data_IF_674145748494
#
_entry.id   IF_674145748494
#
_cell.length_a   1.000
_cell.length_b   1.000
_cell.length_c   1.000
_cell.angle_alpha   90.00
_cell.angle_beta   90.00
_cell.angle_gamma   90.00
#
_symmetry.space_group_name_H-M   'P 1'
#
loop_
_entity.id
_entity.type
_entity.pdbx_description
1 polymer ?
#
# COMPACT_ATOMS: atom_id res chain seq x y z
N UNK A 1 -18.11 27.05 11.35
CA UNK A 1 -17.52 26.56 11.43
C UNK A 1 -16.60 26.10 12.44
N UNK A 2 -16.54 24.84 12.96
CA UNK A 2 -16.30 24.41 14.23
C UNK A 2 -14.49 24.35 13.85
N UNK A 3 -13.37 23.86 15.26
CA UNK A 3 -12.42 24.09 14.41
C UNK A 3 -11.83 22.88 14.35
N UNK A 4 -12.58 21.72 14.33
CA UNK A 4 -12.33 20.58 13.99
C UNK A 4 -12.52 20.48 12.37
N UNK A 5 -13.48 21.34 12.06
CA UNK A 5 -13.83 21.33 10.45
C UNK A 5 -12.82 22.02 9.70
N UNK A 6 -12.37 23.10 10.11
CA UNK A 6 -10.70 23.67 9.70
C UNK A 6 -9.66 22.60 9.24
N UNK A 7 -9.35 22.03 10.36
CA UNK A 7 -7.89 21.18 10.31
C UNK A 7 -8.48 19.51 9.59
N UNK A 8 -9.38 18.97 9.14
CA UNK A 8 -9.89 17.65 8.51
C UNK A 8 -10.41 17.95 7.32
N UNK A 9 -10.87 19.01 6.72
CA UNK A 9 -11.84 19.64 5.81
C UNK A 9 -10.80 19.54 4.68
N UNK A 10 -9.09 19.73 4.41
CA UNK A 10 -9.00 19.68 3.37
C UNK A 10 -8.78 18.22 2.71
N UNK A 11 -8.96 16.63 3.22
CA UNK A 11 -8.95 15.45 3.16
C UNK A 11 -9.80 14.65 3.63
N UNK A 12 -11.29 15.24 4.00
CA UNK A 12 -12.16 14.41 4.36
C UNK A 12 -13.03 14.51 3.02
N UNK A 13 -13.22 13.09 2.36
CA UNK A 13 -13.94 12.93 1.17
C UNK A 13 -15.48 13.96 1.21
N UNK A 14 -15.55 14.95 0.53
CA UNK A 14 -17.37 15.50 0.54
C UNK A 14 -18.02 14.35 1.38
N UNK A 15 -18.55 13.33 1.58
CA UNK A 15 -19.57 12.31 1.47
C UNK A 15 -19.24 11.60 2.84
N UNK A 16 -17.76 11.92 3.22
CA UNK A 16 -17.30 11.04 4.62
C UNK A 16 -17.97 11.76 5.68
N UNK A 17 -18.98 11.25 6.34
CA UNK A 17 -19.71 11.35 7.34
C UNK A 17 -19.39 11.11 8.43
N UNK A 18 -18.35 11.97 9.59
CA UNK A 18 -17.79 12.06 10.57
C UNK A 18 -18.73 12.15 11.65
N UNK A 19 -19.14 11.05 12.73
CA UNK A 19 -20.08 11.27 13.84
C UNK A 19 -19.18 11.54 15.05
N UNK A 20 -19.84 12.33 16.01
CA UNK A 20 -19.15 12.93 17.28
C UNK A 20 -20.35 13.21 17.96
N UNK A 21 -20.14 13.06 19.28
CA UNK A 21 -21.06 13.12 20.74
C UNK A 21 -20.49 14.33 21.27
N UNK A 22 -21.23 15.44 22.06
CA UNK A 22 -21.05 16.51 22.24
C UNK A 22 -20.97 16.05 24.11
N UNK A 23 -21.39 15.15 24.45
CA UNK A 23 -21.82 15.47 26.14
C UNK A 23 -20.89 13.93 26.81
N UNK A 24 -20.16 14.32 27.64
CA UNK A 24 -19.76 15.39 28.51
C UNK A 24 -18.46 15.91 27.41
N UNK A 25 -17.61 15.23 26.80
CA UNK A 25 -16.85 16.53 25.88
C UNK A 25 -17.10 16.16 24.97
N UNK A 26 -16.64 16.71 23.54
CA UNK A 26 -16.45 16.32 22.21
C UNK A 26 -15.87 14.98 21.73
N UNK A 27 -16.41 13.92 21.75
CA UNK A 27 -15.60 12.79 21.60
C UNK A 27 -16.26 12.51 19.98
N UNK A 28 -15.31 12.00 19.05
CA UNK A 28 -15.01 11.60 17.71
C UNK A 28 -14.94 10.17 17.57
N UNK A 29 -15.72 9.69 16.72
CA UNK A 29 -15.44 8.24 16.03
C UNK A 29 -14.31 8.10 15.43
N UNK A 30 -13.48 7.11 15.77
CA UNK A 30 -11.96 6.87 15.25
C UNK A 30 -12.26 6.34 14.34
N UNK A 31 -13.02 5.12 13.90
CA UNK A 31 -13.21 4.84 12.73
C UNK A 31 -13.85 5.48 11.92
N UNK A 32 -14.53 6.37 11.91
CA UNK A 32 -15.18 7.25 10.79
C UNK A 32 -14.00 7.83 10.43
N UNK A 33 -13.20 8.65 11.37
CA UNK A 33 -12.11 9.30 10.72
C UNK A 33 -10.92 8.81 10.32
N UNK A 34 -10.84 7.37 10.64
CA UNK A 34 -9.72 6.41 9.48
C UNK A 34 -10.69 6.69 8.42
N UNK A 35 -11.89 5.92 7.53
CA UNK A 35 -12.92 5.93 7.06
C UNK A 35 -12.48 7.14 6.19
N UNK A 36 -13.19 8.41 6.77
CA UNK A 36 -12.48 9.57 5.98
C UNK A 36 -11.16 9.81 5.41
N UNK A 37 -10.40 9.44 6.37
CA UNK A 37 -9.02 9.79 5.69
C UNK A 37 -8.16 8.69 4.75
N UNK A 38 -9.10 7.71 4.58
CA UNK A 38 -8.56 6.73 3.95
C UNK A 38 -9.09 6.26 2.74
N UNK A 39 -10.52 6.59 2.45
CA UNK A 39 -11.05 5.68 1.82
C UNK A 39 -11.81 4.23 2.17
N UNK A 40 -11.63 3.87 2.71
CA UNK A 40 -11.65 2.30 3.22
C UNK A 40 -13.24 2.24 4.11
N UNK A 41 -13.62 0.68 3.31
CA UNK A 41 -14.82 0.09 4.56
C UNK A 41 -14.79 0.67 5.76
N UNK A 42 -16.06 0.62 6.57
CA UNK A 42 -16.01 0.49 8.20
C UNK A 42 -15.29 -0.87 8.64
N UNK A 43 -15.44 -2.03 8.36
CA UNK A 43 -14.70 -3.70 8.39
C UNK A 43 -13.20 -3.17 8.26
N UNK A 44 -12.87 -2.68 7.13
CA UNK A 44 -10.88 -2.49 6.86
C UNK A 44 -10.38 -1.21 8.23
N UNK A 45 -11.44 0.12 8.08
CA UNK A 45 -10.69 1.02 9.05
C UNK A 45 -10.21 0.11 10.65
N UNK A 46 -11.91 -0.14 10.62
CA UNK A 46 -11.92 -0.76 12.06
C UNK A 46 -10.70 -2.43 12.05
N UNK A 47 -10.19 -2.94 10.92
CA UNK A 47 -8.93 -3.62 11.41
C UNK A 47 -7.66 -2.91 11.08
N UNK A 48 -7.94 -1.36 10.54
CA UNK A 48 -6.26 -0.59 10.76
C UNK A 48 -6.55 0.00 12.23
N UNK A 49 -7.49 -0.08 12.93
CA UNK A 49 -7.40 1.06 14.42
C UNK A 49 -6.96 -0.18 15.00
N UNK A 50 -7.37 -1.89 14.94
CA UNK A 50 -7.09 -2.76 15.89
C UNK A 50 -5.60 -2.49 16.02
N UNK A 51 -4.79 -3.05 14.64
CA UNK A 51 -3.85 -3.00 14.29
C UNK A 51 -2.35 -1.90 14.97
N UNK A 52 -3.17 -0.83 14.63
CA UNK A 52 -2.41 0.58 15.05
C UNK A 52 -2.65 0.41 16.67
N UNK A 53 -3.32 -0.29 17.57
CA UNK A 53 -3.62 -0.31 19.12
C UNK A 53 -2.44 -1.75 19.36
N UNK A 54 -2.82 -2.83 19.03
CA UNK A 54 -1.92 -4.00 18.85
C UNK A 54 -0.21 -3.63 19.01
N UNK A 55 -0.15 -2.65 18.19
CA UNK A 55 1.61 -1.66 17.87
C UNK A 55 1.77 -1.42 19.16
N UNK A 56 0.65 -0.15 19.05
CA UNK A 56 1.33 1.10 20.09
C UNK A 56 -0.26 1.05 21.51
N UNK A 57 0.84 0.53 22.47
CA UNK A 57 0.16 0.15 23.40
C UNK A 57 -0.35 1.79 24.38
N UNK A 58 0.29 2.75 24.40
CA UNK A 58 -0.18 4.03 24.45
C UNK A 58 -1.27 4.47 24.49
N UNK A 59 -1.78 4.18 23.00
CA UNK A 59 -3.50 4.39 23.09
C UNK A 59 -4.57 4.03 23.87
N UNK A 60 -4.18 2.15 24.61
CA UNK A 60 -4.96 1.33 25.55
C UNK A 60 -5.61 2.47 26.62
N UNK A 61 -7.09 2.88 26.66
CA UNK A 61 -7.12 3.31 27.65
C UNK A 61 -7.54 5.04 27.41
N UNK A 62 -7.00 5.12 26.01
CA UNK A 62 -7.25 6.26 25.37
C UNK A 62 -8.05 7.05 24.82
N UNK A 63 -8.77 5.88 24.54
CA UNK A 63 -10.22 5.94 23.67
C UNK A 63 -11.33 5.07 24.87
N UNK A 64 -12.53 5.51 24.35
CA UNK A 64 -13.69 4.79 24.58
C UNK A 64 -14.53 4.03 24.30
N UNK A 65 -15.56 3.22 24.62
CA UNK A 65 -16.82 2.71 23.44
C UNK A 65 -18.00 3.47 23.55
N UNK A 66 -18.36 4.28 22.19
CA UNK A 66 -19.70 5.52 22.99
C UNK A 66 -20.74 4.35 21.38
N UNK A 67 -21.92 4.15 21.67
CA UNK A 67 -23.28 3.81 21.17
C UNK A 67 -23.97 4.93 20.65
N UNK A 68 -23.35 5.19 19.37
CA UNK A 68 -24.21 6.23 18.63
C UNK A 68 -25.88 5.82 18.39
N UNK A 69 -26.64 7.06 18.22
CA UNK A 69 -28.03 6.33 18.24
C UNK A 69 -28.47 6.28 16.68
N UNK A 70 -29.46 5.34 16.73
CA UNK A 70 -29.62 4.17 15.03
C UNK A 70 -29.56 2.85 15.52
N UNK A 71 -31.19 2.65 14.99
CA UNK A 71 -31.05 0.77 14.86
C UNK A 71 -29.84 0.14 14.59
N UNK A 72 -29.45 -0.89 15.34
CA UNK A 72 -28.09 -1.77 14.62
C UNK A 72 -26.99 -0.97 14.76
N UNK A 73 -27.10 0.21 15.75
CA UNK A 73 -25.31 1.13 15.49
C UNK A 73 -24.58 -0.04 16.82
N UNK A 74 -23.80 0.01 16.41
CA UNK A 74 -22.51 -0.74 17.38
C UNK A 74 -21.82 0.05 18.19
N UNK A 75 -21.70 -0.53 19.34
CA UNK A 75 -20.40 0.56 20.32
C UNK A 75 -19.33 0.82 19.13
N UNK A 76 -18.95 1.62 18.99
CA UNK A 76 -17.61 2.13 17.67
C UNK A 76 -16.42 3.48 19.24
N UNK A 77 -15.56 2.94 19.03
CA UNK A 77 -14.67 3.55 19.51
C UNK A 77 -14.55 4.72 19.21
N UNK A 78 -14.23 5.85 20.30
CA UNK A 78 -14.29 7.14 20.45
C UNK A 78 -13.45 8.04 21.06
N UNK A 79 -12.16 9.09 20.90
CA UNK A 79 -12.00 9.58 21.72
C UNK A 79 -11.59 11.25 21.72
N UNK A 80 -11.25 12.10 22.42
CA UNK A 80 -11.10 13.42 22.30
C UNK A 80 -10.07 13.53 20.70
N UNK A 81 -10.34 14.34 20.40
CA UNK A 81 -9.28 15.76 19.10
C UNK A 81 -8.23 15.18 19.56
N UNK A 82 -7.50 15.25 20.49
CA UNK A 82 -5.83 15.29 20.49
C UNK A 82 -5.38 13.27 20.41
N UNK A 83 -6.12 12.87 20.87
CA UNK A 83 -5.75 11.54 20.70
C UNK A 83 -6.26 11.12 19.01
N UNK A 84 -7.19 11.00 18.75
CA UNK A 84 -7.51 10.98 17.28
C UNK A 84 -6.81 11.42 16.15
N UNK A 85 -5.86 12.58 16.75
CA UNK A 85 -5.17 13.53 15.67
C UNK A 85 -4.09 12.49 16.28
N UNK A 86 -3.50 11.92 17.36
CA UNK A 86 -2.35 11.11 17.39
C UNK A 86 -2.33 9.84 16.48
N UNK A 87 -3.50 8.80 16.36
CA UNK A 87 -3.84 8.02 16.19
C UNK A 87 -4.03 7.82 14.62
N UNK A 88 -4.40 9.01 14.10
CA UNK A 88 -4.37 9.22 12.61
C UNK A 88 -2.94 9.89 11.76
N UNK A 89 -1.84 9.89 12.84
CA UNK A 89 -0.74 9.95 11.99
C UNK A 89 -0.18 8.70 12.26
N UNK A 90 -0.43 7.05 12.74
CA UNK A 90 -0.13 5.98 12.60
C UNK A 90 -1.09 5.45 11.04
N UNK A 91 -2.03 5.95 10.79
CA UNK A 91 -2.85 5.28 9.76
C UNK A 91 -1.96 4.99 8.66
N UNK A 92 -2.01 3.51 8.13
CA UNK A 92 -1.17 3.28 7.07
C UNK A 92 -2.06 3.94 5.52
N UNK A 93 -1.15 4.10 4.42
CA UNK A 93 -1.72 3.76 3.08
C UNK A 93 -1.10 5.14 2.68
N UNK A 94 -1.54 5.56 1.36
CA UNK A 94 -0.71 6.85 0.61
C UNK A 94 -1.87 8.02 0.97
N UNK A 95 -2.94 7.72 1.03
CA UNK A 95 -3.70 9.42 1.31
C UNK A 95 -3.26 9.50 2.97
N UNK A 96 -3.40 8.51 3.65
CA UNK A 96 -2.95 8.93 5.20
C UNK A 96 -1.48 9.53 5.51
N UNK A 97 -0.40 9.35 4.18
CA UNK A 97 0.65 10.14 4.06
C UNK A 97 0.53 11.25 3.56
N UNK A 98 -0.40 11.55 2.61
CA UNK A 98 -0.45 12.94 1.85
C UNK A 98 -1.30 13.78 2.84
N UNK A 99 -2.30 12.80 3.74
CA UNK A 99 -2.58 14.35 5.15
C UNK A 99 -1.64 14.68 6.16
N UNK A 100 -0.53 13.82 6.15
CA UNK A 100 0.26 14.04 7.45
C UNK A 100 1.64 14.55 6.87
N UNK A 101 1.66 14.95 5.59
CA UNK A 101 2.72 15.78 4.46
C UNK A 101 2.21 17.03 5.15
N UNK A 102 0.85 17.24 4.37
CA UNK A 102 0.01 18.51 4.69
C UNK A 102 -0.28 19.29 6.22
N UNK A 103 -0.30 17.87 6.91
CA UNK A 103 0.04 18.98 8.22
C UNK A 103 1.10 19.24 8.83
N UNK A 104 1.81 18.66 8.72
CA UNK A 104 3.41 18.96 8.80
C UNK A 104 3.35 20.25 7.96
N UNK A 105 3.31 20.71 6.35
CA UNK A 105 3.11 22.07 5.76
C UNK A 105 2.52 23.06 6.78
N UNK A 106 0.90 22.52 7.01
CA UNK A 106 0.28 23.74 7.47
C UNK A 106 0.68 24.26 9.03
N UNK A 107 1.27 22.91 9.65
CA UNK A 107 2.14 23.44 11.04
C UNK A 107 3.46 24.41 11.04
N UNK A 108 4.14 23.99 9.96
CA UNK A 108 5.18 24.50 9.56
C UNK A 108 5.07 26.12 9.30
N UNK A 109 3.89 26.13 8.67
CA UNK A 109 3.33 27.67 8.28
C UNK A 109 2.86 28.29 9.20
N UNK A 110 2.04 27.57 10.13
CA UNK A 110 1.58 28.38 11.07
C UNK A 110 2.67 29.15 12.72
N UNK A 111 3.57 27.93 12.23
CA UNK A 111 5.26 28.44 13.38
C UNK A 111 5.45 29.50 11.98
N UNK A 112 5.59 29.49 10.90
CA UNK A 112 6.12 30.36 10.10
C UNK A 112 5.76 32.22 10.43
N UNK A 113 4.17 31.80 10.59
CA UNK A 113 2.99 32.91 10.71
C UNK A 113 3.37 33.15 12.09
N UNK A 114 3.75 32.49 12.69
CA UNK A 114 3.22 32.98 14.66
C UNK A 114 4.73 33.80 14.72
N UNK A 115 6.08 33.02 14.34
CA UNK A 115 7.28 33.35 14.09
C UNK A 115 7.31 35.09 14.21
N UNK A 116 6.36 35.42 13.37
CA UNK A 116 6.11 36.59 12.67
C UNK A 116 5.76 37.87 13.42
N UNK A 117 4.35 36.71 14.60
CA UNK A 117 3.79 37.68 15.26
C UNK A 117 4.87 37.61 17.09
N UNK A 118 5.69 36.62 17.57
CA UNK A 118 5.88 36.36 18.91
C UNK A 118 7.65 37.57 18.31
N UNK A 119 8.26 37.37 16.76
CA UNK A 119 8.86 38.85 16.53
C UNK A 119 8.71 40.23 16.83
N UNK A 120 7.03 40.45 16.61
CA UNK A 120 6.72 41.50 16.44
C UNK A 120 6.20 42.13 17.91
N UNK A 121 5.89 40.61 18.90
CA UNK A 121 5.45 40.95 20.15
C UNK A 121 6.88 41.28 21.04
N UNK A 122 7.69 40.50 20.81
CA UNK A 122 8.83 41.16 21.36
C UNK A 122 9.65 42.02 21.07
N UNK A 123 9.32 43.08 20.26
CA UNK A 123 9.69 44.14 19.46
C UNK A 123 8.62 45.19 19.98
N UNK A 124 7.88 44.95 20.92
CA UNK A 124 6.39 46.00 21.16
C UNK A 124 6.54 45.53 22.66
N UNK A 125 7.31 45.04 23.63
CA UNK A 125 7.11 44.83 24.75
C UNK A 125 8.19 46.01 25.57
N UNK A 126 8.34 46.81 25.18
CA UNK A 126 9.13 47.58 25.77
C UNK A 126 8.87 49.06 26.20
N UNK A 127 7.61 49.04 27.07
CA UNK A 127 7.61 49.95 27.95
C UNK A 127 6.14 49.93 28.45
N UNK A 128 5.77 49.21 29.55
CA UNK A 128 5.06 49.32 30.76
C UNK A 128 5.83 50.45 31.63
N UNK A 129 5.24 51.53 32.02
CA UNK A 129 5.98 52.63 32.73
C UNK A 129 5.62 51.96 34.14
N UNK A 130 6.81 51.41 34.62
CA UNK A 130 6.85 51.12 36.11
C UNK A 130 7.34 52.65 36.92
N UNK A 131 5.92 52.41 37.57
CA UNK A 131 6.22 53.45 38.71
C UNK A 131 6.83 53.51 39.52
N UNK A 132 7.61 54.37 40.33
CA UNK A 132 8.08 54.39 41.21
C UNK A 132 9.89 54.45 41.46
N UNK A 133 10.81 55.42 40.84
CA UNK A 133 12.22 55.73 41.19
C UNK A 133 12.21 57.35 41.56
N UNK A 134 12.97 57.14 42.35
CA UNK A 134 13.11 58.26 43.67
C UNK A 134 13.86 59.57 42.61
N UNK A 135 13.44 60.71 43.30
CA UNK A 135 13.80 61.89 42.56
C UNK A 135 15.01 62.08 42.98
N UNK A 136 16.21 62.19 42.38
CA UNK A 136 17.71 62.43 42.52
C UNK A 136 17.84 64.50 42.75
N UNK A 137 18.61 64.75 43.85
CA UNK A 137 18.32 66.17 43.81
C UNK A 137 19.19 66.90 42.36
N UNK A 138 18.74 67.62 41.91
CA UNK A 138 19.19 68.43 40.62
C UNK A 138 20.35 69.25 41.38
N UNK A 139 21.70 69.16 41.09
CA UNK A 139 22.44 70.01 41.11
C UNK A 139 22.41 70.85 40.51
N UNK A 140 22.41 71.81 40.50
CA UNK A 140 21.90 73.07 39.41
C UNK A 140 23.30 73.77 38.87
N UNK A 141 23.92 73.28 37.27
CA UNK A 141 24.85 74.25 37.06
C UNK A 141 24.47 75.58 36.38
N UNK A 142 25.35 76.21 37.14
CA UNK A 142 25.11 77.54 37.05
C UNK A 142 25.15 78.75 35.47
N UNK A 143 25.78 77.68 34.46
CA UNK A 143 25.64 78.43 33.21
C UNK A 143 24.10 77.81 32.11
N UNK A 144 23.30 77.89 32.95
CA UNK A 144 21.90 77.77 31.65
C UNK A 144 20.94 79.00 31.07
N UNK A 145 21.46 80.28 31.49
CA UNK A 145 21.61 81.29 31.34
C UNK A 145 21.48 82.45 30.04
N UNK A 146 21.94 81.69 29.01
CA UNK A 146 22.60 82.97 27.94
C UNK A 146 22.44 82.08 26.72
N UNK A 147 21.72 80.66 26.60
CA UNK A 147 21.00 80.55 25.17
C UNK A 147 19.60 80.78 25.14
N UNK A 148 19.44 81.89 24.34
CA UNK A 148 18.35 82.43 23.51
C UNK A 148 17.18 81.29 22.79
N UNK A 149 15.95 81.18 23.56
CA UNK A 149 15.54 79.64 22.55
C UNK A 149 15.55 79.63 21.50
N UNK A 150 15.92 78.64 20.89
CA UNK A 150 15.98 78.52 19.26
C UNK A 150 14.85 79.25 18.32
N UNK A 151 14.68 80.14 17.92
CA UNK A 151 13.25 80.36 17.07
C UNK A 151 12.74 79.44 16.41
N UNK A 152 11.39 79.58 16.53
CA UNK A 152 10.52 78.50 15.72
C UNK A 152 10.56 78.29 14.58
N UNK A 153 11.17 79.04 13.72
CA UNK A 153 12.04 78.81 12.52
C UNK A 153 12.77 77.40 11.89
N UNK A 154 14.15 77.82 13.53
CA UNK A 154 15.46 76.78 12.99
C UNK A 154 14.54 75.27 13.35
N UNK A 155 13.47 75.64 14.36
CA UNK A 155 13.01 73.66 14.48
C UNK A 155 11.86 73.71 13.71
N UNK A 156 11.48 74.27 12.87
CA UNK A 156 10.47 73.70 11.72
C UNK A 156 11.46 73.69 10.69
N UNK A 157 12.66 74.24 10.80
CA UNK A 157 13.76 73.90 9.46
C UNK A 157 14.34 72.76 9.73
N UNK A 158 14.43 72.20 11.16
CA UNK A 158 15.12 70.85 11.41
C UNK A 158 13.97 69.70 11.23
N UNK A 159 12.86 69.90 11.36
CA UNK A 159 11.66 69.02 11.57
C UNK A 159 11.01 68.32 10.11
N UNK A 160 11.13 69.36 9.19
CA UNK A 160 11.41 69.88 7.41
C UNK A 160 12.38 68.92 6.91
N UNK A 161 13.61 68.51 7.62
CA UNK A 161 14.79 68.25 7.23
C UNK A 161 14.86 66.82 7.14
N UNK A 162 14.73 66.08 8.99
CA UNK A 162 14.01 65.34 9.33
C UNK A 162 12.75 64.32 8.46
N UNK A 163 11.75 64.84 8.02
CA UNK A 163 10.91 64.73 7.18
C UNK A 163 11.28 64.43 6.05
N UNK A 164 12.07 65.03 5.00
CA UNK A 164 12.29 64.75 3.55
C UNK A 164 13.56 63.62 3.68
N UNK A 165 14.29 63.24 4.55
CA UNK A 165 15.14 62.17 5.20
C UNK A 165 14.27 60.81 5.68
N UNK A 166 13.45 61.30 6.19
CA UNK A 166 12.44 60.04 6.13
C UNK A 166 11.89 59.60 5.13
N UNK A 167 11.31 60.44 4.27
CA UNK A 167 10.54 60.12 3.07
C UNK A 167 11.58 59.65 1.82
N UNK A 168 12.76 59.80 1.82
CA UNK A 168 14.03 59.04 1.20
C UNK A 168 14.32 57.74 1.48
N UNK A 169 14.23 57.55 2.87
CA UNK A 169 14.47 55.80 3.37
C UNK A 169 13.50 55.22 3.10
N UNK A 170 12.21 55.78 2.94
CA UNK A 170 11.10 55.01 2.78
C UNK A 170 10.92 54.62 1.06
N UNK A 171 11.41 55.62 0.49
CA UNK A 171 11.42 55.68 -0.86
C UNK A 171 12.27 54.57 -1.58
N UNK A 172 13.94 54.10 -0.55
CA UNK A 172 15.15 53.33 -0.83
C UNK A 172 14.52 52.51 -0.74
N UNK A 173 14.10 52.31 1.13
CA UNK A 173 13.39 50.81 1.31
C UNK A 173 12.32 50.07 0.31
N UNK A 174 11.08 50.98 0.33
CA UNK A 174 10.41 50.71 -1.10
C UNK A 174 11.32 50.10 -2.42
N UNK A 175 12.03 50.58 -3.30
CA UNK A 175 12.80 49.59 -4.05
C UNK A 175 13.65 48.74 -3.80
N UNK A 176 14.11 48.91 -2.75
CA UNK A 176 14.85 47.53 -2.40
C UNK A 176 14.28 46.39 -2.38
N UNK A 177 12.41 46.59 -1.57
CA UNK A 177 11.75 45.52 -1.27
C UNK A 177 11.49 45.48 -3.07
N UNK A 178 11.06 46.32 -3.60
CA UNK A 178 10.74 45.63 -4.81
C UNK A 178 11.56 45.02 -5.47
N UNK A 179 13.11 45.71 -5.94
CA UNK A 179 14.22 44.51 -6.14
C UNK A 179 13.86 43.41 -5.76
N UNK A 180 14.13 43.03 -4.78
CA UNK A 180 13.71 41.74 -3.92
C UNK A 180 12.57 40.78 -4.69
N UNK A 181 11.38 41.69 -4.82
CA UNK A 181 10.63 40.47 -4.91
C UNK A 181 10.44 40.25 -6.48
N UNK A 182 11.02 41.16 -7.52
CA UNK A 182 11.62 40.77 -9.03
C UNK A 182 12.65 39.85 -8.72
N UNK A 183 13.58 39.73 -8.13
CA UNK A 183 14.73 38.65 -7.88
C UNK A 183 13.97 37.51 -7.38
N UNK A 184 12.83 37.25 -6.66
CA UNK A 184 12.04 36.13 -6.62
C UNK A 184 11.22 35.39 -7.54
N UNK A 185 10.96 36.23 -8.08
CA UNK A 185 10.05 35.78 -9.16
C UNK A 185 10.90 35.57 -10.31
N UNK A 186 12.15 35.97 -10.86
CA UNK A 186 12.69 35.17 -11.71
C UNK A 186 13.45 34.39 -11.43
N UNK A 187 14.00 34.23 -9.96
CA UNK A 187 14.14 32.73 -9.46
C UNK A 187 13.69 31.65 -9.65
N UNK A 188 11.64 31.52 -9.31
CA UNK A 188 11.09 30.85 -9.54
C UNK A 188 11.11 30.61 -10.90
N UNK A 189 10.76 31.75 -11.76
CA UNK A 189 10.79 30.83 -13.49
C UNK A 189 11.77 30.39 -13.94
N UNK A 190 12.43 30.44 -13.88
CA UNK A 190 13.90 29.62 -14.15
C UNK A 190 13.76 28.29 -13.59
N UNK A 191 13.56 28.08 -12.57
CA UNK A 191 13.27 26.70 -11.99
C UNK A 191 11.93 25.89 -12.06
N UNK A 192 10.62 26.66 -12.39
CA UNK A 192 9.48 26.37 -13.11
C UNK A 192 10.13 25.08 -14.46
N UNK A 193 10.89 25.97 -15.05
CA UNK A 193 11.28 25.78 -16.61
C UNK A 193 11.77 24.53 -16.92
N UNK A 194 13.00 24.72 -15.63
CA UNK A 194 13.77 23.35 -15.48
C UNK A 194 13.22 22.09 -15.23
N UNK A 195 12.26 22.09 -14.25
CA UNK A 195 11.51 21.28 -13.53
C UNK A 195 10.40 20.64 -15.06
N UNK A 196 9.78 21.35 -15.52
CA UNK A 196 9.23 20.62 -16.72
C UNK A 196 9.72 20.12 -17.39
N UNK A 197 10.92 21.03 -17.74
CA UNK A 197 11.94 19.89 -19.19
C UNK A 197 12.21 18.69 -18.39
N UNK A 198 12.96 18.64 -17.45
CA UNK A 198 13.53 17.42 -16.40
C UNK A 198 12.38 16.55 -16.28
N UNK A 199 10.77 16.89 -15.78
CA UNK A 199 9.92 16.08 -16.34
C UNK A 199 9.32 15.64 -17.50
N UNK A 200 9.53 16.33 -18.45
CA UNK A 200 9.20 15.76 -19.87
C UNK A 200 10.22 14.42 -20.40
N UNK A 201 11.48 15.08 -19.68
CA UNK A 201 12.90 14.07 -20.27
C UNK A 201 12.35 12.38 -19.43
N UNK A 202 11.65 12.48 -18.25
CA UNK A 202 11.89 11.53 -17.06
C UNK A 202 10.46 10.61 -17.96
N UNK A 203 9.88 11.56 -17.96
CA UNK A 203 8.21 10.90 -18.47
C UNK A 203 8.60 10.15 -19.79
N UNK A 204 9.62 10.61 -20.96
CA UNK A 204 9.97 10.16 -22.02
C UNK A 204 10.77 9.15 -21.99
N UNK A 205 11.64 8.76 -20.83
CA UNK A 205 12.77 8.26 -20.65
C UNK A 205 11.77 6.50 -20.07
N UNK A 206 10.53 7.06 -19.16
CA UNK A 206 9.79 6.10 -18.50
C UNK A 206 8.61 5.07 -19.85
N UNK A 207 8.12 6.38 -20.84
CA UNK A 207 7.66 4.91 -21.80
C UNK A 207 8.60 4.56 -23.11
N UNK A 208 9.77 4.90 -22.62
CA UNK A 208 10.89 4.26 -23.41
C UNK A 208 11.05 2.85 -22.41
N UNK A 209 11.43 2.76 -21.73
CA UNK A 209 11.66 1.73 -20.53
C UNK A 209 10.10 1.13 -20.86
N UNK A 210 9.16 1.54 -20.83
CA UNK A 210 7.92 0.51 -20.88
C UNK A 210 7.61 -0.33 -22.14
N UNK A 211 8.06 0.31 -23.33
CA UNK A 211 7.95 -0.49 -24.79
C UNK A 211 9.30 -1.51 -24.63
N UNK A 212 10.36 -1.02 -23.76
CA UNK A 212 11.18 -2.59 -23.87
C UNK A 212 10.33 -3.59 -22.96
N UNK A 213 10.18 -3.18 -21.55
CA UNK A 213 9.50 -4.31 -21.21
C UNK A 213 8.54 -4.94 -21.46
N UNK A 214 7.53 -4.29 -22.95
CA UNK A 214 6.63 -4.82 -23.26
C UNK A 214 6.85 -6.06 -24.60
N UNK A 215 8.12 -4.99 -25.23
CA UNK A 215 9.31 -5.75 -25.66
C UNK A 215 9.61 -7.59 -25.34
N UNK A 216 10.35 -7.33 -23.82
CA UNK A 216 11.08 -9.02 -23.19
C UNK A 216 9.47 -9.77 -22.79
N UNK A 217 8.94 -9.24 -22.21
CA UNK A 217 7.24 -10.08 -22.31
C UNK A 217 6.71 -10.39 -23.61
N UNK A 218 6.64 -9.97 -24.38
CA UNK A 218 6.37 -10.49 -25.64
C UNK A 218 7.40 -12.01 -26.34
N UNK A 219 8.68 -11.41 -26.15
CA UNK A 219 9.83 -12.73 -26.22
C UNK A 219 9.73 -14.09 -24.98
N UNK A 220 9.48 -13.13 -24.09
CA UNK A 220 9.32 -14.65 -22.87
C UNK A 220 7.60 -15.24 -22.71
N UNK A 221 6.98 -14.59 -23.54
CA UNK A 221 5.73 -15.66 -23.82
C UNK A 221 6.20 -16.38 -24.95
N UNK A 222 6.87 -15.88 -26.19
CA UNK A 222 7.33 -16.89 -27.74
C UNK A 222 8.18 -18.14 -26.85
N UNK A 223 8.99 -18.08 -26.13
CA UNK A 223 10.23 -18.84 -25.28
C UNK A 223 9.17 -20.36 -24.36
N UNK A 224 8.42 -19.31 -23.59
CA UNK A 224 6.93 -20.16 -22.67
C UNK A 224 6.43 -21.07 -24.02
N UNK A 225 5.90 -20.67 -24.80
CA UNK A 225 5.38 -21.30 -26.23
C UNK A 225 6.38 -22.85 -26.79
N UNK A 226 7.76 -22.12 -27.11
CA UNK A 226 8.75 -23.16 -27.98
C UNK A 226 8.84 -24.20 -26.26
N UNK A 227 9.18 -23.78 -25.09
CA UNK A 227 9.14 -24.74 -23.96
C UNK A 227 7.67 -25.68 -23.83
N UNK A 228 6.85 -25.21 -24.20
CA UNK A 228 5.60 -26.50 -24.44
C UNK A 228 5.82 -27.40 -25.39
N UNK A 229 5.85 -26.72 -26.62
CA UNK A 229 5.96 -27.83 -27.97
C UNK A 229 7.70 -28.66 -27.34
N UNK A 230 8.67 -28.16 -27.07
CA UNK A 230 9.56 -29.05 -26.31
C UNK A 230 9.40 -30.10 -25.96
N UNK A 231 8.58 -30.29 -24.52
CA UNK A 231 8.14 -30.73 -23.21
C UNK A 231 6.97 -32.12 -24.23
N UNK A 232 5.97 -31.40 -25.41
CA UNK A 232 5.45 -32.13 -25.60
C UNK A 232 5.24 -33.44 -26.59
N UNK A 233 6.75 -32.61 -27.07
CA UNK A 233 7.65 -33.83 -28.27
C UNK A 233 8.36 -34.68 -27.21
N UNK A 234 9.30 -34.12 -26.85
CA UNK A 234 9.77 -35.18 -25.11
C UNK A 234 9.10 -36.25 -24.82
N UNK A 235 7.79 -35.66 -24.07
CA UNK A 235 6.60 -37.07 -23.94
C UNK A 235 6.96 -37.76 -25.39
N UNK A 236 6.10 -37.22 -26.47
CA UNK A 236 5.91 -38.71 -27.83
C UNK A 236 7.03 -39.23 -27.75
N UNK A 237 8.50 -38.79 -27.61
CA UNK A 237 9.59 -39.42 -28.04
C UNK A 237 9.78 -40.51 -26.65
N UNK A 238 9.24 -40.70 -25.64
CA UNK A 238 9.19 -41.23 -24.50
C UNK A 238 8.57 -42.09 -24.75
N UNK A 239 7.00 -41.79 -24.81
CA UNK A 239 6.11 -42.72 -25.13
C UNK A 239 6.27 -43.59 -26.55
N UNK A 240 6.67 -43.09 -27.02
CA UNK A 240 7.41 -44.25 -28.68
C UNK A 240 8.85 -45.57 -28.28
N UNK A 241 9.23 -45.03 -26.96
CA UNK A 241 10.15 -46.03 -26.79
C UNK A 241 9.92 -47.04 -26.24
N UNK A 242 8.94 -46.83 -25.05
CA UNK A 242 8.20 -47.57 -23.79
C UNK A 242 7.04 -48.30 -25.02
N UNK A 243 6.57 -48.32 -26.19
CA UNK A 243 5.80 -49.07 -27.68
C UNK A 243 7.01 -49.66 -27.93
N UNK A 244 8.34 -49.26 -28.66
CA UNK A 244 9.58 -50.10 -29.36
C UNK A 244 9.66 -51.35 -27.95
N UNK A 245 10.30 -50.88 -27.14
CA UNK A 245 10.60 -52.00 -26.35
C UNK A 245 9.25 -53.05 -25.86
N UNK A 246 8.42 -52.59 -25.58
CA UNK A 246 6.81 -54.01 -25.35
C UNK A 246 7.03 -54.17 -26.41
N UNK A 247 7.12 -53.89 -27.99
CA UNK A 247 7.03 -55.12 -29.29
C UNK A 247 8.39 -55.26 -29.17
N UNK A 248 9.31 -55.20 -28.19
CA UNK A 248 10.61 -56.37 -28.27
C UNK A 248 10.44 -57.43 -27.32
N UNK A 249 9.64 -57.07 -26.27
CA UNK A 249 9.25 -57.95 -25.26
C UNK A 249 8.05 -59.53 -25.98
N UNK A 250 7.46 -58.95 -26.90
CA UNK A 250 6.48 -59.44 -27.24
C UNK A 250 7.17 -60.48 -28.15
N UNK A 251 8.00 -59.91 -28.61
CA UNK A 251 8.16 -61.29 -29.85
C UNK A 251 9.13 -62.02 -29.47
N UNK A 252 10.29 -61.65 -28.30
CA UNK A 252 11.13 -62.09 -27.21
C UNK A 252 10.31 -63.55 -26.39
N UNK A 253 9.10 -63.03 -26.40
CA UNK A 253 8.31 -64.14 -25.42
C UNK A 253 7.58 -65.23 -26.74
N UNK A 254 7.66 -64.36 -27.60
CA UNK A 254 6.54 -65.54 -29.10
C UNK A 254 8.11 -66.40 -29.36
N UNK A 255 8.81 -65.70 -29.02
CA UNK A 255 10.14 -66.89 -29.96
C UNK A 255 10.64 -67.70 -28.59
N UNK A 256 10.18 -67.32 -27.67
CA UNK A 256 10.47 -68.52 -26.27
C UNK A 256 9.02 -69.29 -26.13
N UNK A 257 8.09 -68.81 -26.85
CA UNK A 257 6.87 -70.15 -26.55
C UNK A 257 7.16 -71.07 -27.87
N UNK A 258 7.59 -70.45 -29.25
CA UNK A 258 7.53 -71.65 -30.30
C UNK A 258 8.96 -72.36 -30.14
N UNK A 259 10.02 -72.10 -29.09
CA UNK A 259 10.97 -73.09 -28.54
C UNK A 259 10.74 -74.27 -27.72
N UNK A 260 9.93 -74.06 -27.10
CA UNK A 260 8.91 -74.50 -25.83
C UNK A 260 7.87 -75.48 -26.76
N UNK A 261 7.11 -75.05 -27.96
CA UNK A 261 6.34 -75.85 -28.65
C UNK A 261 7.13 -76.96 -29.38
N UNK A 262 8.34 -76.63 -29.94
CA UNK A 262 8.99 -77.78 -30.54
C UNK A 262 9.95 -78.34 -29.69
N UNK A 263 10.42 -78.57 -28.67
CA UNK A 263 11.18 -79.09 -27.65
C UNK A 263 10.16 -80.08 -27.16
N UNK A 264 8.51 -79.48 -26.98
CA UNK A 264 7.32 -80.54 -26.57
C UNK A 264 6.83 -81.63 -27.76
N UNK A 265 6.71 -81.16 -28.91
CA UNK A 265 6.79 -81.72 -30.11
C UNK A 265 8.05 -83.08 -30.17
N UNK A 266 9.01 -82.33 -29.92
CA UNK A 266 10.32 -83.61 -29.73
C UNK A 266 9.99 -84.58 -28.47
N UNK A 267 9.80 -84.34 -27.66
CA UNK A 267 9.54 -85.57 -26.60
C UNK A 267 8.48 -86.42 -26.96
N UNK A 268 7.11 -85.83 -27.86
CA UNK A 268 6.14 -86.72 -27.87
C UNK A 268 6.68 -87.53 -29.35
N UNK A 269 7.21 -87.57 -30.26
CA UNK A 269 7.83 -88.31 -30.82
C UNK A 269 9.07 -89.21 -29.93
N UNK A 270 9.89 -88.94 -29.39
CA UNK A 270 10.42 -90.17 -28.22
C UNK A 270 10.01 -90.37 -26.87
N UNK A 271 8.81 -90.23 -27.29
CA UNK A 271 7.83 -91.06 -25.80
C UNK A 271 6.98 -92.49 -26.77
N UNK A 272 6.83 -91.99 -27.52
CA UNK A 272 5.71 -93.10 -28.52
C UNK A 272 6.13 -94.33 -28.89
N UNK A 273 7.81 -94.87 -28.28
CA UNK A 273 8.73 -96.25 -28.19
C UNK A 273 8.35 -97.06 -27.05
N UNK A 274 7.65 -96.76 -26.29
CA UNK A 274 7.63 -97.04 -24.73
C UNK A 274 6.29 -97.69 -24.19
N UNK A 275 5.08 -98.15 -25.77
CA UNK A 275 4.51 -99.00 -25.21
C UNK A 275 4.59 -99.94 -24.96
N UNK A 276 4.84 -100.43 -23.58
CA UNK A 276 5.22 -101.84 -23.02
C UNK A 276 5.56 -102.13 -21.50
N UNK A 277 4.93 -101.38 -20.67
CA UNK A 277 4.46 -102.41 -19.53
C UNK A 277 3.12 -101.68 -18.32
N UNK A 278 1.85 -102.07 -18.86
CA UNK A 278 1.36 -101.38 -17.36
C UNK A 278 1.32 -101.96 -16.44
N UNK A 279 1.28 -101.10 -15.38
CA UNK A 279 1.88 -101.38 -13.77
C UNK A 279 -0.15 -100.75 -13.62
N UNK A 280 -0.71 -101.65 -13.02
CA UNK A 280 -1.74 -100.97 -12.02
C UNK A 280 -1.64 -100.58 -11.07
N UNK A 281 -1.83 -99.19 -10.90
CA UNK A 281 -1.03 -98.96 -9.30
C UNK A 281 -2.27 -97.83 -9.46
N UNK A 282 -2.50 -97.75 -7.87
CA UNK A 282 -4.02 -96.98 -7.88
C UNK A 282 -3.75 -95.61 -7.57
N UNK A 283 -5.48 -95.34 -7.54
CA UNK A 283 -6.10 -94.25 -7.89
C UNK A 283 -5.55 -93.24 -6.51
N UNK A 284 -4.57 -92.14 -6.92
CA UNK A 284 -4.13 -91.47 -5.53
C UNK A 284 -6.00 -90.45 -5.29
N UNK A 285 -6.17 -90.31 -4.10
CA UNK A 285 -7.80 -89.32 -4.05
C UNK A 285 -6.88 -88.15 -3.76
N UNK A 286 -7.37 -87.39 -4.95
CA UNK A 286 -7.01 -85.88 -4.87
C UNK A 286 -7.64 -85.30 -3.73
N UNK A 287 -6.97 -84.39 -3.41
CA UNK A 287 -8.03 -83.87 -1.93
C UNK A 287 -8.98 -82.21 -3.28
N UNK A 288 -10.29 -82.30 -3.42
CA UNK A 288 -10.71 -81.40 -3.66
C UNK A 288 -10.33 -79.70 -2.55
N UNK A 289 -10.04 -79.30 -3.22
CA UNK A 289 -9.48 -77.69 -2.48
C UNK A 289 -10.99 -77.10 -3.02
N UNK A 290 -11.77 -76.34 -1.87
CA UNK A 290 -13.32 -75.78 -1.75
C UNK A 290 -12.36 -74.25 -2.43
N UNK A 291 -12.97 -74.08 -3.90
CA UNK A 291 -13.10 -72.82 -4.55
C UNK A 291 -13.29 -71.99 -3.64
N UNK A 292 -12.69 -70.94 -2.75
CA UNK A 292 -13.44 -69.59 -2.56
C UNK A 292 -13.69 -68.28 -3.20
N UNK A 293 -15.01 -68.21 -3.42
CA UNK A 293 -15.26 -67.20 -3.84
C UNK A 293 -14.61 -65.90 -3.76
N UNK A 294 -13.62 -65.26 -4.57
CA UNK A 294 -12.72 -64.37 -4.04
C UNK A 294 -13.84 -63.07 -4.22
N UNK A 295 -14.32 -62.38 -3.42
CA UNK A 295 -15.07 -61.42 -3.62
C UNK A 295 -14.26 -60.50 -4.53
N UNK A 296 -15.25 -59.35 -5.12
CA UNK A 296 -14.32 -58.20 -5.83
C UNK A 296 -14.42 -57.25 -4.87
N UNK A 297 -13.06 -57.02 -4.28
CA UNK A 297 -12.74 -55.79 -3.84
C UNK A 297 -12.74 -54.83 -4.47
N UNK A 298 -13.95 -53.99 -4.71
CA UNK A 298 -14.36 -53.16 -5.40
C UNK A 298 -13.77 -51.76 -4.68
N UNK A 299 -12.37 -51.15 -4.83
CA UNK A 299 -11.65 -50.24 -4.26
C UNK A 299 -12.29 -48.98 -4.55
N UNK A 300 -13.58 -48.60 -4.15
CA UNK A 300 -14.15 -47.65 -4.24
C UNK A 300 -13.07 -46.21 -4.15
N UNK A 301 -12.70 -46.01 -5.41
CA UNK A 301 -12.15 -44.68 -5.24
C UNK A 301 -13.21 -43.08 -4.94
N UNK A 302 -13.31 -42.80 -4.32
CA UNK A 302 -14.47 -41.47 -4.01
C UNK A 302 -14.76 -40.81 -5.37
N UNK A 303 -15.53 -40.34 -5.91
CA UNK A 303 -15.71 -39.54 -7.16
C UNK A 303 -14.59 -38.19 -6.98
N UNK A 304 -14.24 -37.59 -6.14
CA UNK A 304 -13.31 -36.95 -5.80
C UNK A 304 -11.71 -37.31 -6.44
N UNK A 305 -11.72 -38.33 -6.70
CA UNK A 305 -9.94 -38.85 -7.00
C UNK A 305 -10.24 -38.96 -8.28
N UNK A 306 -11.14 -39.57 -9.13
CA UNK A 306 -11.45 -39.75 -10.42
C UNK A 306 -11.72 -38.17 -10.95
N UNK A 307 -12.22 -37.35 -10.33
CA UNK A 307 -12.39 -35.71 -10.63
C UNK A 307 -10.67 -34.91 -10.85
N UNK A 308 -10.19 -35.68 -9.71
CA UNK A 308 -8.78 -34.65 -9.90
C UNK A 308 -8.06 -35.63 -10.99
N UNK A 309 -8.30 -36.80 -11.34
CA UNK A 309 -7.13 -37.30 -12.81
C UNK A 309 -7.64 -36.32 -14.03
N UNK A 310 -8.63 -35.93 -14.30
CA UNK A 310 -9.71 -35.97 -15.21
C UNK A 310 -8.98 -34.57 -16.43
N UNK A 311 -8.16 -33.86 -15.29
CA UNK A 311 -7.76 -32.66 -15.27
C UNK A 311 -9.10 -31.11 -15.50
N UNK A 312 -9.70 -32.03 -15.19
CA UNK A 312 -10.87 -30.58 -15.39
C UNK A 312 -10.62 -29.20 -14.99
N UNK A 313 -10.31 -28.41 -15.74
CA UNK A 313 -9.89 -26.83 -15.19
C UNK A 313 -11.11 -26.11 -14.32
N UNK A 314 -10.83 -25.64 -13.10
CA UNK A 314 -11.40 -25.29 -12.52
C UNK A 314 -12.82 -24.14 -13.22
N UNK A 315 -13.62 -24.85 -12.87
CA UNK A 315 -15.25 -23.55 -13.39
C UNK A 315 -14.86 -22.77 -12.77
N UNK A 316 -13.95 -21.06 -13.38
CA UNK A 316 -14.42 -19.81 -13.25
C UNK A 316 -15.39 -19.66 -13.23
N UNK A 317 -16.38 -19.62 -12.39
CA UNK A 317 -17.43 -18.69 -11.84
C UNK A 317 -17.53 -17.84 -12.12
N UNK A 318 -18.26 -17.14 -13.42
CA UNK A 318 -18.23 -16.33 -14.18
C UNK A 318 -19.07 -14.86 -12.95
N UNK A 319 -18.25 -14.06 -12.51
CA UNK A 319 -19.27 -13.21 -12.00
C UNK A 319 -19.70 -11.78 -12.76
N UNK A 320 -21.24 -11.59 -13.01
CA UNK A 320 -21.49 -10.98 -14.09
C UNK A 320 -21.34 -10.05 -14.42
N UNK A 321 -20.75 -8.86 -14.96
CA UNK A 321 -20.47 -7.50 -15.39
C UNK A 321 -21.63 -6.94 -15.79
N UNK A 322 -22.08 -6.08 -14.70
CA UNK A 322 -22.84 -5.44 -15.04
C UNK A 322 -22.47 -4.17 -16.47
N UNK A 323 -23.26 -4.18 -17.16
CA UNK A 323 -23.14 -2.99 -17.78
C UNK A 323 -23.22 -1.74 -17.58
N UNK A 324 -22.33 -0.47 -18.13
CA UNK A 324 -22.12 0.61 -17.59
C UNK A 324 -23.86 1.27 -18.76
N UNK A 325 -24.66 1.99 -17.39
CA UNK A 325 -25.56 2.49 -17.68
C UNK A 325 -25.22 3.47 -18.77
N UNK A 326 -25.35 3.80 -19.98
CA UNK A 326 -25.37 5.35 -20.45
C UNK A 326 -26.25 6.20 -19.87
N UNK A 327 -26.42 7.68 -19.77
CA UNK A 327 -26.16 8.68 -19.45
C UNK A 327 -25.69 10.11 -21.02
#
# INVERSE_FOLDING_TARGET
MTAMQVVLLPFISEDAHIRYTTVPSPLISIIDCIKALTGKNNNDAAQDFRRICSRIPEFEGKYSYYKFPGQGQRETPVADLKTVLMIMQHVPGPMAQQYRECTAKMLCEYIAKDKSNLLNGLASEERVPVGNAQQEPVVSSPYSDMVAPPTDEYQQAIIQTNIEVCKRNIQEMGDHVLGLQKQRLTMNFKDFRSVDKEKAAAEKERHSAEKEKYSAEKENYTIEKLQKIREQTRIKIENRKDEIELLKLDKEYHELRRQTEDENKSEALNGANTQGKQVKRGRPMVPTVPVVPVAPVGVMLSEDAVNRLRGKPPQVVGVPVSAPDSV
#
